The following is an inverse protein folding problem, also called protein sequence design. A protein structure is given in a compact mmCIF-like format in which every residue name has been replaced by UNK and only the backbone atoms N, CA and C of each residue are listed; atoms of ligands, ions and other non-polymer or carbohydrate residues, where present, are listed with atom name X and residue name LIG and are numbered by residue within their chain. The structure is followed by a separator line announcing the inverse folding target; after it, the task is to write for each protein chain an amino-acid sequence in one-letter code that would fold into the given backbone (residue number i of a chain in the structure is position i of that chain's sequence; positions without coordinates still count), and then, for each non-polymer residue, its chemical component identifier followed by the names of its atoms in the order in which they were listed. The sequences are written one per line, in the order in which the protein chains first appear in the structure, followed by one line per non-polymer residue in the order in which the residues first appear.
data_IF_517323933988
#
_entry.id   IF_517323933988
#
_cell.length_a   1.000
_cell.length_b   1.000
_cell.length_c   1.000
_cell.angle_alpha   90.00
_cell.angle_beta   90.00
_cell.angle_gamma   90.00
#
_symmetry.space_group_name_H-M   'P 1'
#
loop_
_entity.id
_entity.type
_entity.pdbx_description
1 polymer ?
#
# COMPACT_ATOMS: atom_id res chain seq x y z
N UNK A 1 -63.97 12.02 10.21
CA UNK A 1 -64.68 11.95 8.71
C UNK A 1 -64.92 13.04 7.80
N UNK A 2 -64.93 12.86 6.18
CA UNK A 2 -65.73 13.18 5.35
C UNK A 2 -64.29 12.49 4.16
N UNK A 3 -64.30 11.63 3.46
CA UNK A 3 -63.95 11.36 2.10
C UNK A 3 -64.81 12.49 1.04
N UNK A 4 -64.09 12.95 0.48
CA UNK A 4 -64.82 13.30 -1.38
C UNK A 4 -63.51 12.79 -2.37
N UNK A 5 -63.64 11.90 -3.14
CA UNK A 5 -62.93 11.32 -4.19
C UNK A 5 -63.23 12.14 -5.66
N UNK A 6 -62.43 12.02 -7.14
CA UNK A 6 -62.50 11.41 -8.24
C UNK A 6 -62.77 13.77 -9.00
N UNK A 7 -61.16 13.75 -9.88
CA UNK A 7 -61.32 13.18 -11.53
C UNK A 7 -59.98 13.92 -11.87
N UNK A 8 -58.75 13.26 -11.97
CA UNK A 8 -58.69 12.78 -13.44
C UNK A 8 -58.47 13.21 -14.75
N UNK A 9 -57.00 13.30 -15.40
CA UNK A 9 -56.32 14.10 -16.27
C UNK A 9 -55.73 15.50 -16.50
N UNK A 10 -55.46 15.62 -17.09
CA UNK A 10 -54.23 15.76 -18.53
C UNK A 10 -53.14 16.17 -18.59
N UNK A 11 -52.80 15.55 -19.80
CA UNK A 11 -50.77 15.48 -20.52
C UNK A 11 -50.73 17.11 -21.06
N UNK A 12 -49.44 17.03 -20.53
CA UNK A 12 -48.29 18.16 -21.21
C UNK A 12 -47.86 17.23 -22.17
N UNK A 13 -47.73 17.86 -23.24
CA UNK A 13 -46.61 17.72 -24.18
C UNK A 13 -46.28 18.61 -24.92
N UNK A 14 -44.75 18.83 -25.33
CA UNK A 14 -44.62 19.90 -26.57
C UNK A 14 -44.40 21.38 -26.75
N UNK A 15 -43.23 21.98 -27.19
CA UNK A 15 -42.07 21.76 -27.44
C UNK A 15 -41.54 22.97 -28.24
N UNK A 16 -39.96 24.05 -27.93
CA UNK A 16 -39.41 24.65 -28.98
C UNK A 16 -39.99 26.46 -28.97
N UNK A 17 -38.92 26.87 -28.94
CA UNK A 17 -38.15 27.81 -29.72
C UNK A 17 -38.78 29.67 -29.88
N UNK A 18 -38.14 30.06 -30.31
CA UNK A 18 -37.59 31.62 -31.24
C UNK A 18 -37.94 32.95 -29.31
N UNK A 19 -37.37 34.12 -29.09
CA UNK A 19 -35.90 34.31 -29.82
C UNK A 19 -35.66 35.85 -29.57
N UNK A 20 -34.67 35.75 -29.06
CA UNK A 20 -34.27 37.84 -29.19
C UNK A 20 -32.89 37.76 -28.91
N UNK A 21 -32.31 38.06 -29.10
CA UNK A 21 -30.73 39.18 -29.02
C UNK A 21 -30.99 40.20 -28.15
N UNK A 22 -29.89 41.07 -27.57
CA UNK A 22 -29.62 41.90 -27.82
C UNK A 22 -27.67 42.44 -26.99
N UNK A 23 -26.73 42.67 -27.79
CA UNK A 23 -25.73 43.37 -26.85
C UNK A 23 -25.10 43.11 -26.04
N UNK A 24 -23.72 42.20 -25.96
CA UNK A 24 -22.30 43.42 -25.48
C UNK A 24 -21.75 42.70 -24.43
N UNK A 25 -20.44 42.48 -24.94
CA UNK A 25 -19.01 42.29 -24.39
C UNK A 25 -18.94 41.17 -22.78
N UNK A 26 -18.29 39.48 -23.23
CA UNK A 26 -18.20 39.00 -22.64
C UNK A 26 -16.89 37.88 -22.72
N UNK A 27 -15.40 38.29 -22.82
CA UNK A 27 -14.28 37.41 -23.60
C UNK A 27 -15.08 35.94 -23.08
N UNK A 28 -14.62 34.97 -24.36
CA UNK A 28 -14.73 33.97 -24.03
C UNK A 28 -13.57 33.08 -23.10
N UNK A 29 -13.61 33.43 -22.16
CA UNK A 29 -12.95 32.59 -21.47
C UNK A 29 -12.59 30.73 -21.63
N UNK A 30 -12.22 30.14 -22.64
CA UNK A 30 -11.98 29.01 -22.96
C UNK A 30 -11.34 28.18 -21.65
N UNK A 31 -12.15 28.01 -20.38
CA UNK A 31 -12.25 26.83 -19.63
C UNK A 31 -11.94 25.71 -20.22
N UNK A 32 -10.55 25.65 -20.85
CA UNK A 32 -10.25 23.80 -21.47
C UNK A 32 -9.90 23.34 -20.02
N UNK A 33 -11.44 22.79 -19.05
CA UNK A 33 -11.00 22.10 -18.13
C UNK A 33 -10.54 20.86 -18.96
N UNK A 34 -9.40 20.87 -18.87
CA UNK A 34 -8.05 19.77 -18.95
C UNK A 34 -9.05 18.12 -18.00
N UNK A 35 -9.40 17.69 -18.32
CA UNK A 35 -10.03 16.64 -17.62
C UNK A 35 -8.57 15.63 -17.14
N UNK A 36 -8.39 16.20 -16.31
CA UNK A 36 -7.34 15.67 -15.27
C UNK A 36 -7.51 13.94 -15.46
N UNK A 37 -7.89 13.56 -16.58
CA UNK A 37 -7.87 11.87 -16.03
C UNK A 37 -6.78 11.31 -15.27
N UNK A 38 -6.82 11.09 -14.12
CA UNK A 38 -5.68 10.59 -13.72
C UNK A 38 -5.61 9.28 -14.15
N UNK A 39 -4.21 8.69 -14.85
CA UNK A 39 -4.77 7.54 -15.38
C UNK A 39 -3.34 7.11 -14.45
N UNK A 40 -4.32 6.44 -13.40
CA UNK A 40 -3.60 4.80 -12.03
C UNK A 40 -2.62 4.34 -13.89
N UNK A 41 -1.42 5.31 -13.83
CA UNK A 41 -0.02 4.66 -14.80
C UNK A 41 -0.15 3.68 -13.42
N UNK A 42 -0.55 1.99 -13.46
CA UNK A 42 -0.05 1.26 -13.02
C UNK A 42 1.47 0.32 -13.71
N UNK A 43 2.44 0.89 -12.06
CA UNK A 43 3.81 0.70 -12.89
C UNK A 43 4.06 -0.82 -12.63
N UNK A 44 4.48 -1.18 -14.10
CA UNK A 44 4.95 -2.36 -13.74
C UNK A 44 5.81 -2.97 -12.59
N UNK A 45 5.96 -4.28 -12.56
CA UNK A 45 7.00 -4.73 -11.18
C UNK A 45 8.59 -4.34 -12.16
N UNK A 46 8.71 -4.27 -13.23
CA UNK A 46 10.43 -4.21 -13.83
C UNK A 46 10.39 -2.54 -13.38
N UNK A 47 9.24 -1.94 -13.80
CA UNK A 47 9.75 -0.19 -13.54
C UNK A 47 9.50 0.25 -12.02
N UNK A 48 9.27 -0.80 -10.84
CA UNK A 48 9.50 -0.47 -10.12
C UNK A 48 11.02 -0.84 -9.69
N UNK A 49 11.05 -1.91 -9.72
CA UNK A 49 12.62 -2.51 -9.02
C UNK A 49 13.68 -1.02 -9.72
N UNK A 50 13.54 -1.14 -10.69
CA UNK A 50 14.19 0.30 -11.69
C UNK A 50 14.22 1.66 -10.78
N UNK A 51 12.86 1.75 -9.87
CA UNK A 51 12.61 3.01 -9.40
C UNK A 51 12.99 2.65 -8.09
N UNK A 52 13.16 1.60 -7.47
CA UNK A 52 14.10 0.96 -6.24
C UNK A 52 15.64 1.32 -6.30
N UNK A 53 16.15 0.45 -7.58
CA UNK A 53 17.69 0.49 -7.71
C UNK A 53 17.88 2.27 -7.62
N UNK A 54 16.99 3.19 -8.24
CA UNK A 54 17.71 4.34 -8.49
C UNK A 54 17.23 5.36 -7.19
N UNK A 55 16.26 4.98 -6.38
CA UNK A 55 16.53 5.43 -5.12
C UNK A 55 17.91 5.06 -3.82
N UNK A 56 18.19 3.81 -4.17
CA UNK A 56 19.13 3.36 -3.20
C UNK A 56 20.18 4.37 -4.07
N UNK A 57 20.32 4.42 -5.16
CA UNK A 57 21.34 5.10 -5.41
C UNK A 57 21.25 6.71 -4.76
N UNK A 58 20.30 7.18 -4.48
CA UNK A 58 19.88 8.68 -4.61
C UNK A 58 20.57 8.88 -2.69
N UNK A 59 20.45 7.28 -2.42
CA UNK A 59 20.44 6.91 -0.61
C UNK A 59 21.88 6.86 -0.26
N UNK A 60 22.63 6.88 -1.61
CA UNK A 60 24.27 7.04 -1.72
C UNK A 60 24.20 5.59 -1.70
N UNK A 61 23.95 4.44 -2.00
CA UNK A 61 24.53 3.47 -2.23
C UNK A 61 24.52 2.60 -3.77
N UNK A 62 25.52 2.52 -4.00
CA UNK A 62 26.14 1.92 -5.44
C UNK A 62 25.54 0.87 -5.85
N UNK A 63 24.18 1.06 -6.15
CA UNK A 63 23.39 -0.36 -6.37
C UNK A 63 23.24 -0.11 -8.17
N UNK A 64 23.11 -0.82 -8.73
CA UNK A 64 22.80 -1.41 -10.21
C UNK A 64 21.91 -0.96 -10.31
N UNK A 65 21.24 -0.84 -11.93
CA UNK A 65 20.19 -1.38 -12.77
C UNK A 65 20.09 -2.90 -12.87
N UNK A 66 19.08 -3.50 -12.62
CA UNK A 66 19.00 -5.24 -12.81
C UNK A 66 18.63 -4.97 -14.22
N UNK A 67 19.05 -5.68 -15.26
CA UNK A 67 18.52 -6.81 -15.84
C UNK A 67 17.59 -7.91 -15.64
N UNK A 68 17.07 -8.37 -16.84
CA UNK A 68 15.65 -9.01 -16.49
C UNK A 68 15.67 -10.15 -17.61
N UNK A 69 15.05 -11.63 -16.85
CA UNK A 69 15.45 -12.56 -17.41
C UNK A 69 14.14 -12.94 -18.08
N UNK A 70 13.44 -14.47 -19.16
CA UNK A 70 12.76 -14.60 -19.40
C UNK A 70 11.29 -14.32 -18.94
N UNK A 71 11.47 -14.72 -17.91
CA UNK A 71 10.28 -14.95 -16.43
C UNK A 71 9.94 -13.52 -15.88
N UNK A 72 11.46 -12.50 -15.94
CA UNK A 72 10.70 -11.02 -15.08
C UNK A 72 11.42 -11.28 -14.48
N UNK A 73 12.32 -11.92 -13.74
CA UNK A 73 13.11 -12.04 -12.43
C UNK A 73 14.22 -10.67 -12.29
N UNK A 74 14.33 -10.34 -11.78
CA UNK A 74 15.91 -9.29 -12.00
C UNK A 74 17.13 -9.87 -11.40
N UNK A 75 18.16 -9.45 -12.51
CA UNK A 75 18.95 -10.07 -12.39
C UNK A 75 20.31 -8.87 -12.30
N UNK A 76 20.89 -8.62 -11.13
CA UNK A 76 22.10 -7.47 -10.53
C UNK A 76 23.07 -8.06 -10.68
N UNK A 77 24.13 -7.47 -11.79
CA UNK A 77 25.30 -7.43 -12.19
C UNK A 77 26.15 -6.75 -11.35
N UNK A 78 27.59 -7.00 -10.55
CA UNK A 78 28.39 -6.25 -9.78
C UNK A 78 27.81 -5.90 -8.37
N UNK A 79 26.58 -6.01 -8.06
CA UNK A 79 26.12 -5.64 -7.16
C UNK A 79 27.39 -6.29 -5.54
N UNK A 80 27.60 -5.12 -5.13
CA UNK A 80 28.68 -4.87 -3.93
C UNK A 80 28.62 -4.18 -2.94
N UNK A 81 27.68 -4.84 -1.70
CA UNK A 81 27.34 -3.89 -0.64
C UNK A 81 28.67 -3.92 -0.01
N UNK A 82 29.00 -2.46 0.47
CA UNK A 82 30.11 -2.42 1.04
C UNK A 82 29.66 -2.00 2.72
N UNK A 83 29.31 -1.71 2.38
CA UNK A 83 28.60 -1.08 4.70
C UNK A 83 27.09 -1.40 4.01
N UNK A 84 26.69 -2.81 5.16
CA UNK A 84 25.58 -3.15 5.97
C UNK A 84 24.30 -2.28 6.41
N UNK A 85 25.13 -1.54 7.21
CA UNK A 85 24.21 -0.68 7.92
C UNK A 85 24.03 0.64 7.18
N UNK A 86 24.56 1.16 5.83
CA UNK A 86 24.31 2.20 5.30
C UNK A 86 23.02 1.60 4.04
N UNK A 87 23.23 0.13 3.88
CA UNK A 87 22.20 -0.26 3.18
C UNK A 87 21.09 -0.21 3.52
N UNK A 88 21.18 -1.00 4.85
CA UNK A 88 19.78 -1.16 5.58
C UNK A 88 19.10 0.55 5.32
N UNK A 89 19.42 1.12 6.16
CA UNK A 89 18.89 2.90 6.14
C UNK A 89 18.33 3.06 4.62
N UNK A 90 19.35 3.17 3.39
CA UNK A 90 18.83 3.15 2.07
C UNK A 90 17.59 2.22 2.13
N UNK A 91 17.64 1.06 2.47
CA UNK A 91 16.82 0.24 2.19
C UNK A 91 15.37 0.37 2.88
N UNK A 92 15.34 0.59 4.36
CA UNK A 92 13.73 1.24 4.96
C UNK A 92 13.56 2.69 4.39
N UNK A 93 14.15 3.69 3.38
CA UNK A 93 14.14 4.62 2.95
C UNK A 93 13.25 4.19 1.56
N UNK A 94 13.53 3.33 1.09
CA UNK A 94 13.90 3.03 -0.68
C UNK A 94 12.27 1.87 -0.71
N UNK A 95 12.03 1.16 0.05
CA UNK A 95 11.38 -0.53 0.35
C UNK A 95 9.84 -0.15 -0.26
N UNK A 96 9.35 0.95 -0.07
CA UNK A 96 7.34 1.46 -0.09
C UNK A 96 7.62 1.57 -1.48
N UNK A 97 8.80 1.59 -2.47
CA UNK A 97 8.66 1.65 -4.21
C UNK A 97 8.28 0.31 -4.26
N UNK A 98 9.37 -0.95 -3.76
CA UNK A 98 8.96 -2.47 -4.23
C UNK A 98 7.70 -2.46 -3.48
N UNK A 99 7.08 -2.53 -2.46
CA UNK A 99 5.78 -2.61 -2.00
C UNK A 99 4.60 -2.20 -2.83
N UNK A 100 4.95 -1.08 -3.26
CA UNK A 100 3.82 -0.50 -4.32
C UNK A 100 4.06 -1.27 -6.02
N UNK A 101 5.30 -1.94 -6.54
CA UNK A 101 5.60 -2.42 -7.43
C UNK A 101 5.00 -4.16 -7.55
N UNK A 102 5.04 -4.70 -5.71
CA UNK A 102 4.27 -5.76 -6.49
C UNK A 102 2.91 -6.25 -5.31
N UNK A 103 1.99 -5.42 -6.07
CA UNK A 103 0.71 -5.48 -5.44
C UNK A 103 0.38 -7.01 -4.71
N UNK A 104 0.34 -7.99 -6.15
CA UNK A 104 -0.11 -9.17 -6.26
C UNK A 104 0.73 -10.15 -5.38
N UNK A 105 1.83 -10.45 -4.99
CA UNK A 105 2.96 -11.00 -4.85
C UNK A 105 2.82 -11.07 -2.56
N UNK A 106 1.64 -9.73 -2.51
CA UNK A 106 1.78 -9.87 -0.90
C UNK A 106 -0.05 -9.68 -0.93
N UNK A 107 -0.48 -10.23 -1.88
CA UNK A 107 -2.54 -10.45 -1.83
C UNK A 107 -2.39 -12.00 -1.31
N UNK A 108 -2.20 -12.46 -0.04
CA UNK A 108 -2.22 -13.19 0.38
C UNK A 108 -3.67 -13.93 0.44
N UNK A 109 -3.92 -15.00 0.71
CA UNK A 109 -5.54 -15.72 0.90
C UNK A 109 -5.88 -14.58 2.00
N UNK A 110 -7.08 -14.60 1.61
CA UNK A 110 -7.40 -13.64 3.06
C UNK A 110 -7.04 -14.62 4.43
N UNK A 111 -8.11 -16.14 4.55
CA UNK A 111 -7.39 -16.57 5.72
C UNK A 111 -6.22 -16.56 6.21
N UNK A 112 -5.09 -16.69 5.31
CA UNK A 112 -3.97 -16.75 5.56
C UNK A 112 -3.41 -15.61 6.48
N UNK A 113 -3.64 -14.55 5.66
CA UNK A 113 -3.82 -12.95 6.03
C UNK A 113 -3.94 -12.69 7.29
N UNK A 114 -5.51 -13.21 7.76
CA UNK A 114 -5.91 -13.33 8.76
C UNK A 114 -5.35 -14.24 10.39
N UNK A 115 -4.82 -15.17 9.62
CA UNK A 115 -4.33 -16.10 10.66
C UNK A 115 -2.59 -15.11 11.03
N UNK A 116 -2.34 -14.74 9.95
CA UNK A 116 -0.70 -14.15 10.49
C UNK A 116 -1.20 -12.83 11.27
N UNK A 117 -1.99 -11.87 11.10
CA UNK A 117 -1.98 -10.76 11.44
C UNK A 117 -2.93 -10.73 13.39
N UNK A 118 -3.49 -12.07 13.42
CA UNK A 118 -3.68 -12.78 14.61
C UNK A 118 -3.06 -13.26 15.31
N UNK A 119 -1.80 -14.07 15.00
CA UNK A 119 -0.97 -14.63 15.40
C UNK A 119 0.22 -13.64 15.88
N UNK A 120 0.19 -12.20 15.31
CA UNK A 120 1.44 -11.54 15.14
C UNK A 120 0.95 -10.17 16.80
N UNK A 121 -0.72 -10.57 16.29
CA UNK A 121 -1.29 -9.63 17.71
C UNK A 121 -1.25 -10.13 18.85
N UNK A 122 -1.49 -11.76 19.24
CA UNK A 122 -0.68 -12.49 20.01
C UNK A 122 0.39 -12.21 20.78
N UNK A 123 1.34 -12.27 19.80
CA UNK A 123 2.55 -11.99 19.82
C UNK A 123 3.01 -10.64 20.79
N UNK A 124 2.64 -9.33 20.11
CA UNK A 124 2.56 -8.05 20.65
C UNK A 124 1.89 -8.17 21.95
N UNK A 125 0.86 -8.51 22.03
CA UNK A 125 -0.02 -8.98 23.24
C UNK A 125 1.16 -9.52 24.41
N UNK A 126 1.77 -10.98 24.20
CA UNK A 126 2.55 -11.43 24.99
C UNK A 126 3.63 -10.55 25.40
N UNK A 127 4.32 -9.97 24.56
CA UNK A 127 5.55 -9.09 24.64
C UNK A 127 5.38 -7.67 25.68
N UNK A 128 3.70 -7.22 25.24
CA UNK A 128 3.78 -6.40 26.78
C UNK A 128 3.31 -6.51 27.89
N UNK A 129 2.97 -8.23 27.91
CA UNK A 129 2.87 -8.72 28.93
C UNK A 129 3.85 -9.07 30.02
N UNK A 130 5.13 -9.31 29.36
CA UNK A 130 6.68 -9.09 29.77
C UNK A 130 7.12 -8.32 30.10
N UNK A 131 6.08 -7.13 29.67
CA UNK A 131 6.65 -5.86 30.23
C UNK A 131 7.33 -4.73 28.80
N UNK A 132 7.13 -5.59 27.98
CA UNK A 132 8.23 -4.94 27.02
C UNK A 132 7.28 -4.06 25.59
N UNK A 133 7.34 -2.55 25.34
CA UNK A 133 6.64 -1.74 25.01
C UNK A 133 6.38 -2.19 23.51
N UNK A 134 6.05 -3.41 23.14
CA UNK A 134 5.73 -3.87 22.06
C UNK A 134 4.52 -3.64 20.75
N UNK A 135 4.83 -2.59 19.87
CA UNK A 135 3.83 -2.28 18.64
C UNK A 135 2.68 -3.39 18.21
N UNK A 136 1.48 -3.00 18.08
CA UNK A 136 0.71 -3.98 16.98
C UNK A 136 1.10 -4.16 15.31
N UNK A 137 1.15 -5.08 14.69
CA UNK A 137 1.34 -4.75 12.90
C UNK A 137 0.64 -4.07 12.41
N UNK A 138 0.93 -3.12 11.32
CA UNK A 138 0.02 -3.04 10.52
C UNK A 138 -0.68 -3.87 9.45
N UNK A 139 -1.71 -3.53 9.12
CA UNK A 139 -2.68 -3.96 7.98
C UNK A 139 -1.65 -4.43 7.06
N UNK A 140 -0.76 -5.57 6.18
CA UNK A 140 -0.49 -5.91 5.16
C UNK A 140 1.20 -5.53 5.10
N UNK A 141 1.88 -5.38 6.44
CA UNK A 141 3.06 -5.84 7.21
C UNK A 141 3.20 -7.20 8.03
N UNK A 142 4.15 -8.14 7.61
CA UNK A 142 4.24 -9.17 7.99
C UNK A 142 6.14 -9.55 8.00
N UNK A 143 6.42 -10.57 8.97
CA UNK A 143 7.55 -11.22 8.69
C UNK A 143 8.62 -10.19 9.97
N UNK A 144 9.67 -10.04 9.20
CA UNK A 144 10.46 -8.55 9.00
C UNK A 144 10.15 -7.43 9.21
N UNK A 145 8.75 -7.21 8.23
CA UNK A 145 8.46 -5.67 8.04
C UNK A 145 7.76 -5.43 8.93
N UNK A 146 7.24 -6.22 10.01
CA UNK A 146 5.82 -6.00 10.76
C UNK A 146 6.46 -5.17 12.07
N UNK A 147 7.34 -5.12 12.73
CA UNK A 147 8.01 -4.61 13.97
C UNK A 147 9.59 -3.65 13.46
N UNK A 148 9.72 -3.37 12.35
CA UNK A 148 10.96 -2.63 11.84
C UNK A 148 10.92 -1.28 12.41
N UNK A 149 9.55 -0.56 12.70
CA UNK A 149 9.66 0.98 13.17
C UNK A 149 9.20 0.86 14.57
N UNK A 150 9.61 -0.53 15.18
CA UNK A 150 8.94 -0.34 16.48
C UNK A 150 10.54 0.16 17.14
N UNK A 151 10.61 1.14 18.27
CA UNK A 151 11.22 1.54 19.32
C UNK A 151 11.99 0.67 20.61
N UNK A 152 12.62 -0.65 19.93
CA UNK A 152 12.82 -1.56 20.64
C UNK A 152 14.39 -1.93 20.33
N UNK A 153 14.95 -1.83 21.63
CA UNK A 153 16.48 -2.36 21.25
C UNK A 153 16.20 -4.30 21.78
N UNK A 154 16.02 -4.70 20.08
CA UNK A 154 16.11 -5.97 20.06
C UNK A 154 17.73 -7.04 20.78
N UNK A 155 18.38 -6.21 21.35
CA UNK A 155 19.90 -7.00 22.01
C UNK A 155 19.72 -6.82 23.21
N UNK A 156 18.87 -6.07 23.63
CA UNK A 156 18.32 -6.13 25.25
C UNK A 156 18.18 -7.67 25.76
N UNK A 157 18.72 -7.94 27.30
CA UNK A 157 18.26 -9.42 27.72
C UNK A 157 16.94 -9.30 27.66
N UNK A 158 16.37 -8.48 28.45
CA UNK A 158 14.86 -9.11 28.64
C UNK A 158 13.77 -8.62 27.37
N UNK A 159 14.14 -7.93 26.13
CA UNK A 159 13.41 -8.22 25.11
C UNK A 159 13.69 -10.21 24.27
N UNK A 160 15.04 -10.09 24.51
CA UNK A 160 15.05 -11.60 24.53
C UNK A 160 14.62 -12.30 25.37
N UNK A 161 14.62 -12.42 26.25
CA UNK A 161 13.81 -13.22 26.87
C UNK A 161 12.56 -13.39 27.05
N UNK A 162 11.95 -12.04 26.93
CA UNK A 162 10.43 -12.10 26.14
C UNK A 162 9.85 -12.97 25.07
N UNK A 163 10.78 -12.32 24.04
CA UNK A 163 11.13 -13.65 22.71
C UNK A 163 11.12 -14.80 23.02
N UNK A 164 11.98 -15.51 23.65
CA UNK A 164 11.68 -16.76 24.12
C UNK A 164 10.86 -17.41 24.55
N UNK A 165 9.85 -16.24 25.91
CA UNK A 165 8.74 -16.64 26.52
C UNK A 165 7.40 -16.71 25.55
N UNK A 166 8.13 -15.44 24.66
CA UNK A 166 6.16 -15.34 24.09
C UNK A 166 6.40 -15.78 22.34
N UNK A 167 7.47 -16.74 21.96
CA UNK A 167 7.43 -17.54 20.72
C UNK A 167 6.29 -17.89 20.04
N UNK A 168 6.00 -17.67 18.63
CA UNK A 168 4.67 -17.92 18.13
C UNK A 168 4.73 -19.15 17.73
N UNK A 169 3.61 -19.82 18.24
CA UNK A 169 3.39 -21.62 16.73
C UNK A 169 2.86 -20.70 15.73
N UNK A 170 3.39 -21.55 14.79
CA UNK A 170 3.54 -21.66 13.40
C UNK A 170 1.76 -21.41 13.14
N UNK A 171 0.96 -20.21 12.72
CA UNK A 171 -0.32 -19.84 12.41
C UNK A 171 -0.34 -20.62 11.17
N UNK A 172 0.12 -21.21 10.31
CA UNK A 172 -0.15 -21.88 9.45
C UNK A 172 -0.60 -23.38 8.98
N UNK A 173 0.01 -23.87 10.50
CA UNK A 173 -0.17 -25.11 10.44
C UNK A 173 -1.11 -26.04 10.53
N UNK A 174 -2.51 -25.19 10.76
CA UNK A 174 -3.82 -25.66 10.67
C UNK A 174 -4.21 -25.57 9.40
N UNK A 175 -4.11 -24.72 8.56
CA UNK A 175 -4.80 -23.91 7.50
C UNK A 175 -4.83 -24.96 6.12
N UNK A 176 -4.06 -25.64 6.08
CA UNK A 176 -4.26 -27.30 4.83
C UNK A 176 -5.58 -27.95 4.84
N UNK A 177 -6.33 -28.14 6.18
CA UNK A 177 -6.98 -29.39 6.39
C UNK A 177 -9.08 -28.74 5.91
#
# INVERSE_FOLDING_TARGET
MRNIILTFTLVFITACTIGGEEASEGVVTIESTTRIEVVEVEKTFEEGVLDFAQCMREEGINFPDPSFDIDGNPEFDDLNIENEEEFEEAFVNCEDILREALPEQFDLDPEVEAALVDSSLEFSQCMRDEGIDFPDPKPGEFGFFAFRDADIDFESEDVQKAFEICQPENPLENLDD
#
